data_IF_911152553747
#
_entry.id   IF_911152553747
#
_cell.length_a   1.000
_cell.length_b   1.000
_cell.length_c   1.000
_cell.angle_alpha   90.00
_cell.angle_beta   90.00
_cell.angle_gamma   90.00
#
_symmetry.space_group_name_H-M   'P 1'
#
loop_
_entity.id
_entity.type
_entity.pdbx_description
1 polymer ?
#
# COMPACT_ATOMS: atom_id res chain seq x y z
N UNK A 1 -27.60 -19.82 6.17
CA UNK A 1 -28.69 -18.51 5.50
C UNK A 1 -29.60 -17.99 6.63
N UNK A 2 -29.24 -18.28 8.22
CA UNK A 2 -29.82 -17.87 9.15
C UNK A 2 -29.01 -16.51 10.19
N UNK A 3 -27.60 -16.73 9.86
CA UNK A 3 -26.88 -15.98 10.46
C UNK A 3 -26.37 -14.76 9.24
N UNK A 4 -27.23 -14.36 7.94
CA UNK A 4 -26.45 -13.40 7.68
C UNK A 4 -27.84 -12.30 7.00
N UNK A 5 -28.86 -12.58 7.72
CA UNK A 5 -29.81 -11.86 7.99
C UNK A 5 -29.17 -10.65 9.09
N UNK A 6 -28.97 -11.25 10.01
CA UNK A 6 -28.94 -10.47 11.28
C UNK A 6 -27.81 -9.26 11.01
N UNK A 7 -26.47 -9.28 10.34
CA UNK A 7 -25.66 -8.05 9.62
C UNK A 7 -26.51 -7.05 9.61
N UNK A 8 -27.75 -7.31 8.13
CA UNK A 8 -28.23 -6.25 7.46
C UNK A 8 -28.91 -5.20 8.36
N UNK A 9 -29.01 -6.13 9.41
CA UNK A 9 -30.35 -5.35 10.32
C UNK A 9 -29.51 -4.17 11.27
N UNK A 10 -28.31 -4.67 11.85
CA UNK A 10 -27.24 -3.96 12.23
C UNK A 10 -26.89 -2.63 11.66
N UNK A 11 -26.48 -2.44 10.25
CA UNK A 11 -25.98 -1.52 9.10
C UNK A 11 -27.06 -0.44 9.46
N UNK A 12 -28.44 -0.73 9.35
CA UNK A 12 -29.54 0.21 9.10
C UNK A 12 -29.66 1.43 10.12
N UNK A 13 -28.96 0.55 11.42
CA UNK A 13 -29.31 2.17 12.72
C UNK A 13 -28.17 3.31 12.48
N UNK A 14 -27.08 3.11 11.75
CA UNK A 14 -26.03 4.26 11.68
C UNK A 14 -26.85 5.51 10.68
N UNK A 15 -27.79 5.59 10.16
CA UNK A 15 -28.15 6.56 9.46
C UNK A 15 -28.77 7.77 9.95
N UNK A 16 -28.11 7.79 11.22
CA UNK A 16 -28.09 9.66 12.19
C UNK A 16 -26.94 10.79 11.72
N UNK A 17 -27.45 11.44 10.94
CA UNK A 17 -26.33 12.39 10.26
C UNK A 17 -26.11 13.59 11.31
N UNK A 18 -25.52 14.07 11.95
CA UNK A 18 -24.90 15.19 13.02
C UNK A 18 -23.53 15.39 13.35
N UNK A 19 -22.81 14.89 12.78
CA UNK A 19 -21.46 15.52 12.91
C UNK A 19 -20.43 14.83 12.47
N UNK A 20 -19.84 15.80 11.19
CA UNK A 20 -18.57 15.16 10.45
C UNK A 20 -17.51 14.88 11.29
N UNK A 21 -17.30 13.56 11.73
CA UNK A 21 -15.78 13.47 11.85
C UNK A 21 -14.87 13.27 11.16
N UNK A 22 -13.62 13.77 11.85
CA UNK A 22 -12.16 13.92 10.69
C UNK A 22 -12.10 12.29 10.09
N UNK A 23 -12.14 12.44 8.68
CA UNK A 23 -12.35 11.14 8.06
C UNK A 23 -10.78 10.37 8.63
N UNK A 24 -11.02 8.87 8.19
CA UNK A 24 -10.46 8.01 8.78
C UNK A 24 -9.16 7.75 8.26
N UNK A 25 -7.71 7.71 8.59
CA UNK A 25 -6.85 7.81 8.46
C UNK A 25 -6.17 6.44 7.74
N UNK A 26 -5.10 6.47 6.48
CA UNK A 26 -4.32 4.49 6.07
C UNK A 26 -3.62 4.27 7.39
N UNK A 27 -2.88 5.03 8.38
CA UNK A 27 -2.60 5.36 9.60
C UNK A 27 -3.00 5.22 10.27
N UNK A 28 -3.91 4.20 11.33
CA UNK A 28 -4.51 4.41 12.37
C UNK A 28 -4.16 4.91 13.47
N UNK A 29 -2.92 5.22 13.99
CA UNK A 29 -2.31 6.00 14.77
C UNK A 29 -1.90 7.16 14.50
N UNK A 30 -2.41 7.94 13.10
CA UNK A 30 -2.08 8.96 12.62
C UNK A 30 -3.33 9.53 13.21
N UNK A 31 -4.75 8.63 13.22
CA UNK A 31 -6.11 9.44 13.99
C UNK A 31 -6.05 10.69 15.38
N UNK A 32 -6.35 11.27 15.57
CA UNK A 32 -6.31 12.24 16.48
C UNK A 32 -7.84 12.83 17.25
N UNK A 33 -8.36 12.05 17.99
CA UNK A 33 -10.05 12.33 18.91
C UNK A 33 -9.87 13.26 20.11
N UNK A 34 -8.73 14.35 20.07
CA UNK A 34 -8.46 14.69 21.43
C UNK A 34 -9.30 16.26 21.41
N UNK A 35 -10.00 16.20 20.16
CA UNK A 35 -10.86 17.50 20.15
C UNK A 35 -12.28 17.45 21.36
N UNK A 36 -12.73 15.78 21.18
CA UNK A 36 -14.05 14.76 22.08
C UNK A 36 -13.26 15.27 23.63
N UNK A 37 -12.09 15.50 23.46
CA UNK A 37 -11.88 16.00 25.21
C UNK A 37 -12.63 17.03 25.92
N UNK A 38 -13.54 18.17 25.59
CA UNK A 38 -14.01 19.55 25.58
C UNK A 38 -15.92 18.92 25.34
N UNK A 39 -16.01 18.00 24.51
CA UNK A 39 -17.25 17.31 24.12
C UNK A 39 -18.00 17.04 25.50
N UNK A 40 -19.48 17.75 25.48
CA UNK A 40 -20.27 17.43 26.65
C UNK A 40 -21.16 16.38 26.46
N UNK A 41 -21.77 16.23 25.40
CA UNK A 41 -22.55 14.77 24.86
C UNK A 41 -22.30 13.52 26.24
N UNK A 42 -23.00 13.41 26.72
CA UNK A 42 -23.35 12.10 27.48
C UNK A 42 -23.68 10.68 26.20
N UNK A 43 -23.43 9.52 27.01
CA UNK A 43 -24.51 8.17 26.29
C UNK A 43 -24.05 8.35 25.30
N UNK A 44 -22.90 8.37 24.23
CA UNK A 44 -22.35 8.40 22.95
C UNK A 44 -21.04 7.62 22.85
N UNK A 45 -21.52 6.09 22.60
CA UNK A 45 -20.93 5.02 22.84
C UNK A 45 -19.67 4.91 21.89
N UNK A 46 -20.00 5.62 20.36
CA UNK A 46 -18.76 5.78 19.83
C UNK A 46 -17.81 7.02 20.28
N UNK A 47 -18.39 8.13 20.61
CA UNK A 47 -17.31 8.94 21.48
C UNK A 47 -16.47 8.61 22.46
N UNK A 48 -17.10 7.56 22.84
CA UNK A 48 -16.83 7.45 24.69
C UNK A 48 -15.46 6.28 23.84
N UNK A 49 -15.52 5.35 22.83
CA UNK A 49 -14.83 4.52 22.23
C UNK A 49 -13.53 5.37 21.50
N UNK A 50 -13.54 6.55 21.13
CA UNK A 50 -12.85 7.05 20.47
C UNK A 50 -12.22 8.14 21.54
N UNK A 51 -12.48 8.25 22.16
CA UNK A 51 -12.04 9.33 23.67
C UNK A 51 -12.50 8.87 25.03
N UNK A 52 -11.97 7.68 25.61
CA UNK A 52 -12.42 7.47 27.30
C UNK A 52 -11.65 8.08 28.02
N UNK A 53 -11.53 8.90 28.99
CA UNK A 53 -10.69 9.55 29.56
C UNK A 53 -10.25 8.61 31.08
N UNK A 54 -8.92 8.44 31.35
CA UNK A 54 -8.47 7.63 32.49
C UNK A 54 -8.34 8.44 33.64
N UNK A 55 -8.45 10.29 33.71
CA UNK A 55 -8.29 11.08 34.69
C UNK A 55 -9.22 12.48 34.41
N UNK A 56 -9.48 12.49 35.55
CA UNK A 56 -10.19 13.94 35.83
C UNK A 56 -9.67 14.94 35.18
N UNK A 57 -8.67 14.97 34.94
CA UNK A 57 -7.80 16.36 34.11
C UNK A 57 -8.21 15.62 32.09
N UNK A 58 -8.50 14.62 32.20
CA UNK A 58 -8.96 14.24 30.94
C UNK A 58 -7.42 14.19 30.00
N UNK A 59 -6.38 14.24 30.97
CA UNK A 59 -4.77 14.32 30.39
C UNK A 59 -4.40 12.98 30.07
N UNK A 60 -4.85 11.88 30.51
CA UNK A 60 -4.82 10.46 30.25
C UNK A 60 -5.89 9.57 29.59
N UNK A 61 -5.73 8.92 28.27
CA UNK A 61 -7.37 8.77 28.16
C UNK A 61 -6.70 7.39 27.05
N UNK A 62 -7.76 6.73 26.49
CA UNK A 62 -7.59 5.39 25.45
C UNK A 62 -8.62 5.68 24.36
N UNK A 63 -8.04 5.60 23.24
CA UNK A 63 -8.85 5.37 22.38
C UNK A 63 -8.95 3.70 21.67
N UNK A 64 -10.16 3.46 21.15
CA UNK A 64 -10.06 2.14 20.47
C UNK A 64 -10.76 2.54 18.73
N UNK A 65 -10.36 1.74 17.65
CA UNK A 65 -11.14 1.62 16.56
C UNK A 65 -10.71 0.35 15.89
N UNK A 66 -11.07 0.49 14.67
CA UNK A 66 -10.91 -0.57 14.02
C UNK A 66 -11.16 -0.56 12.47
N UNK A 67 -11.23 -1.97 11.57
CA UNK A 67 -11.59 -1.87 10.37
C UNK A 67 -12.18 -3.61 9.76
N UNK A 68 -13.30 -3.61 9.63
CA UNK A 68 -13.75 -4.93 8.88
C UNK A 68 -13.72 -4.84 7.80
N UNK A 69 -13.16 -6.41 6.80
CA UNK A 69 -12.94 -5.61 4.94
C UNK A 69 -13.18 -7.00 4.70
N UNK A 70 -14.33 -7.14 4.05
CA UNK A 70 -14.77 -8.32 3.34
C UNK A 70 -14.22 -8.09 1.47
N UNK A 71 -13.71 -9.17 0.93
CA UNK A 71 -13.28 -9.04 -0.28
C UNK A 71 -13.79 -10.21 -1.13
N UNK A 72 -14.75 -10.14 -2.32
CA UNK A 72 -14.62 -11.86 -2.99
C UNK A 72 -14.22 -11.34 -4.06
N UNK A 73 -13.63 -12.50 -4.77
CA UNK A 73 -12.43 -12.31 -5.92
C UNK A 73 -12.98 -13.41 -6.80
N UNK A 74 -13.12 -12.67 -8.05
CA UNK A 74 -12.79 -14.58 -8.96
C UNK A 74 -12.05 -14.44 -10.07
N UNK A 75 -11.05 -15.00 -10.79
CA UNK A 75 -10.40 -14.83 -11.54
C UNK A 75 -10.27 -15.78 -12.67
N UNK A 76 -10.34 -16.15 -13.86
CA UNK A 76 -10.23 -16.72 -14.61
C UNK A 76 -8.94 -16.79 -15.55
N UNK A 77 -8.36 -17.72 -15.63
CA UNK A 77 -7.00 -17.85 -16.08
C UNK A 77 -5.85 -17.07 -15.65
N UNK A 78 -5.92 -17.30 -14.08
CA UNK A 78 -5.04 -16.85 -13.02
C UNK A 78 -3.52 -16.95 -13.63
N UNK A 79 -2.30 -16.01 -13.03
CA UNK A 79 -1.00 -16.42 -13.98
C UNK A 79 -0.95 -16.26 -15.27
N UNK A 80 -2.03 -16.59 -16.31
CA UNK A 80 -2.26 -16.18 -17.49
C UNK A 80 -2.25 -17.76 -17.86
N UNK A 81 -2.92 -18.10 -16.95
CA UNK A 81 -3.94 -19.56 -17.54
C UNK A 81 -2.26 -20.60 -16.80
N UNK A 82 -1.47 -20.30 -15.94
CA UNK A 82 -0.83 -21.29 -15.68
C UNK A 82 -0.90 -21.91 -14.01
N UNK A 83 -1.89 -21.41 -13.58
CA UNK A 83 -2.67 -21.70 -12.40
C UNK A 83 -3.41 -22.23 -12.64
N UNK A 84 -3.93 -23.34 -11.11
CA UNK A 84 -5.26 -23.69 -11.62
C UNK A 84 -6.38 -23.29 -11.78
N UNK A 85 -7.03 -23.54 -12.23
CA UNK A 85 -8.43 -22.30 -12.36
C UNK A 85 -9.84 -22.67 -10.99
N UNK A 86 -10.02 -21.38 -10.74
CA UNK A 86 -11.06 -21.42 -9.63
C UNK A 86 -12.41 -21.31 -10.01
N UNK A 87 -13.27 -22.22 -9.42
CA UNK A 87 -14.35 -22.11 -10.64
C UNK A 87 -15.59 -21.50 -10.21
N UNK A 88 -14.84 -21.09 -8.55
CA UNK A 88 -15.77 -20.39 -7.95
C UNK A 88 -15.86 -19.38 -6.60
N UNK A 89 -14.65 -18.86 -6.78
CA UNK A 89 -13.43 -18.19 -6.24
C UNK A 89 -13.32 -17.98 -4.76
N UNK A 90 -12.84 -16.72 -4.79
CA UNK A 90 -12.43 -17.17 -2.90
C UNK A 90 -12.61 -15.57 -2.15
N UNK A 91 -12.69 -15.44 -0.82
CA UNK A 91 -13.41 -14.49 0.03
C UNK A 91 -11.81 -14.23 0.97
N UNK A 92 -11.75 -12.98 1.02
CA UNK A 92 -11.13 -12.56 1.79
C UNK A 92 -11.47 -11.55 2.99
N UNK A 93 -11.11 -11.87 4.12
CA UNK A 93 -11.47 -11.68 5.33
C UNK A 93 -10.49 -10.80 6.24
N UNK A 94 -10.58 -9.55 6.54
CA UNK A 94 -9.67 -8.22 7.15
C UNK A 94 -10.42 -8.30 8.22
N UNK A 95 -9.52 -8.12 9.36
CA UNK A 95 -10.02 -7.59 11.06
C UNK A 95 -8.91 -6.71 11.41
N UNK A 96 -8.91 -5.28 12.18
CA UNK A 96 -8.16 -4.69 12.92
C UNK A 96 -8.54 -3.95 13.63
N UNK A 97 -8.14 -4.20 14.93
CA UNK A 97 -8.93 -3.56 15.81
C UNK A 97 -7.35 -3.33 17.00
N UNK A 98 -7.47 -1.88 17.46
CA UNK A 98 -6.58 -1.21 18.05
C UNK A 98 -6.66 -0.51 19.09
N UNK A 99 -6.12 -0.08 20.15
CA UNK A 99 -6.24 0.45 21.45
C UNK A 99 -5.46 1.46 21.59
N UNK A 100 -5.09 3.08 21.78
CA UNK A 100 -4.07 4.21 21.31
C UNK A 100 -4.54 5.01 22.82
N UNK A 101 -3.14 4.28 23.75
CA UNK A 101 -3.21 4.85 24.89
C UNK A 101 -2.26 6.22 25.11
N UNK A 102 -2.90 7.51 25.79
CA UNK A 102 -2.23 8.37 25.72
C UNK A 102 -1.54 8.72 27.50
N UNK A 103 -1.05 8.66 27.93
CA UNK A 103 -0.43 9.63 28.80
C UNK A 103 0.26 11.11 29.14
N UNK A 104 -0.47 11.69 29.20
CA UNK A 104 -0.77 13.51 29.02
C UNK A 104 0.19 13.69 27.73
N UNK A 105 1.36 14.54 27.26
CA UNK A 105 1.76 14.56 26.08
C UNK A 105 2.74 13.95 26.02
N UNK A 106 3.38 13.40 26.29
CA UNK A 106 4.71 12.97 26.54
C UNK A 106 4.94 11.15 26.13
N UNK A 107 4.08 10.56 26.58
CA UNK A 107 4.15 8.81 26.49
C UNK A 107 2.52 8.63 25.81
N UNK A 108 2.94 7.64 24.80
CA UNK A 108 2.03 6.94 24.16
C UNK A 108 1.85 5.38 24.03
N UNK A 109 1.46 4.47 24.32
CA UNK A 109 1.58 3.29 23.45
C UNK A 109 0.46 3.07 22.64
N UNK A 110 0.95 2.30 21.52
CA UNK A 110 -0.19 1.78 20.30
C UNK A 110 -0.44 0.42 20.19
N UNK A 111 -1.29 0.06 20.27
CA UNK A 111 -1.44 -2.16 20.03
C UNK A 111 -2.30 -1.82 19.29
N UNK A 112 -2.27 -2.52 17.93
CA UNK A 112 -3.35 -2.77 17.14
C UNK A 112 -3.18 -4.84 16.43
N UNK A 113 -4.16 -5.32 16.64
CA UNK A 113 -4.28 -6.75 16.17
C UNK A 113 -4.95 -6.69 15.09
N UNK A 114 -4.33 -8.06 14.14
CA UNK A 114 -4.47 -7.81 12.66
C UNK A 114 -5.14 -9.60 12.41
N UNK A 115 -6.11 -10.12 11.71
CA UNK A 115 -6.67 -11.03 11.39
C UNK A 115 -6.94 -11.29 10.19
N UNK A 116 -6.35 -11.53 9.24
CA UNK A 116 -6.16 -12.16 7.71
C UNK A 116 -6.60 -13.40 7.31
N UNK A 117 -7.66 -13.85 6.85
CA UNK A 117 -8.56 -14.91 6.40
C UNK A 117 -8.69 -15.52 5.16
N UNK A 118 -8.24 -16.41 4.45
CA UNK A 118 -8.45 -16.88 3.05
C UNK A 118 -9.53 -17.55 2.84
N UNK A 119 -10.89 -17.85 2.82
CA UNK A 119 -11.91 -18.65 2.74
C UNK A 119 -11.76 -19.23 1.12
N UNK A 120 -11.87 -20.40 0.89
CA UNK A 120 -11.79 -21.14 -0.23
C UNK A 120 -10.68 -20.31 -0.99
N UNK A 121 -9.72 -19.87 -0.75
CA UNK A 121 -7.93 -19.87 -1.76
C UNK A 121 -7.42 -20.84 -1.83
N UNK A 122 -7.02 -21.30 -2.79
CA UNK A 122 -6.23 -22.65 -3.08
C UNK A 122 -4.98 -22.01 -2.98
N UNK A 123 -4.27 -22.81 -1.66
CA UNK A 123 -2.74 -22.77 -1.39
C UNK A 123 -2.66 -21.06 -0.93
N UNK A 124 -3.69 -20.66 -0.07
CA UNK A 124 -3.36 -19.40 0.30
C UNK A 124 -1.71 -18.85 0.97
N UNK A 125 -1.31 -18.22 0.85
CA UNK A 125 0.03 -17.62 0.92
C UNK A 125 -0.23 -16.83 2.16
N UNK A 126 1.12 -16.37 3.26
CA UNK A 126 0.77 -15.35 3.99
C UNK A 126 0.50 -14.22 3.65
N UNK A 127 0.19 -13.63 2.38
CA UNK A 127 -0.06 -12.29 1.98
C UNK A 127 -1.60 -12.75 2.31
N UNK A 128 -2.58 -13.64 1.88
CA UNK A 128 -3.59 -14.03 1.82
C UNK A 128 -4.04 -14.21 3.01
N UNK A 129 -3.73 -15.04 3.68
CA UNK A 129 -3.82 -15.64 5.25
C UNK A 129 -2.55 -15.30 6.42
N UNK A 130 -2.76 -14.47 7.43
CA UNK A 130 -2.93 -14.54 9.25
C UNK A 130 -3.64 -14.77 10.12
N UNK A 131 -4.26 -16.05 10.48
CA UNK A 131 -5.31 -15.89 11.08
C UNK A 131 -5.16 -14.73 12.51
N UNK A 132 -4.14 -14.62 12.88
CA UNK A 132 -4.51 -13.71 13.78
C UNK A 132 -2.87 -13.77 14.55
N UNK A 133 -2.70 -11.85 14.74
CA UNK A 133 -1.27 -11.60 15.17
C UNK A 133 -1.15 -10.19 16.00
N UNK A 134 -0.47 -9.79 16.98
CA UNK A 134 -0.27 -8.61 17.00
C UNK A 134 0.39 -7.68 15.97
N UNK A 135 -0.24 -6.94 15.00
CA UNK A 135 0.29 -6.25 14.03
C UNK A 135 1.24 -5.21 14.15
N UNK A 136 0.92 -4.44 14.99
CA UNK A 136 1.48 -3.11 15.48
C UNK A 136 1.22 -3.55 17.18
N UNK A 137 2.89 -2.88 17.92
CA UNK A 137 2.45 -2.46 19.07
C UNK A 137 3.76 -1.64 19.32
N UNK A 138 3.45 -0.57 19.61
CA UNK A 138 4.74 0.56 19.77
C UNK A 138 4.71 1.53 20.75
N UNK A 139 5.47 2.50 21.36
CA UNK A 139 5.54 3.21 22.40
C UNK A 139 6.33 4.34 21.62
N UNK A 140 5.49 6.05 21.86
CA UNK A 140 6.20 6.84 21.30
C UNK A 140 6.57 7.61 22.77
N UNK A 141 7.71 8.85 22.97
CA UNK A 141 8.43 9.24 23.75
C UNK A 141 8.40 10.60 23.12
N UNK A 142 7.26 11.47 23.10
CA UNK A 142 7.30 13.02 22.60
C UNK A 142 8.08 13.80 23.48
N UNK A 143 9.37 13.97 23.22
CA UNK A 143 10.52 15.13 23.18
C UNK A 143 9.91 16.61 23.36
N UNK A 144 9.60 17.05 22.15
CA UNK A 144 9.17 17.85 21.73
C UNK A 144 7.52 17.66 21.39
N UNK A 145 6.43 18.17 21.29
CA UNK A 145 5.16 18.50 21.17
C UNK A 145 4.88 20.15 21.05
N UNK A 146 5.12 20.62 20.20
CA UNK A 146 4.76 22.46 19.73
C UNK A 146 3.94 22.53 18.47
N UNK A 147 3.50 23.33 18.61
CA UNK A 147 2.62 23.54 16.79
C UNK A 147 3.45 24.04 15.55
N UNK A 148 4.18 24.00 15.74
CA UNK A 148 5.43 24.40 14.90
C UNK A 148 6.50 23.54 15.21
N UNK A 149 6.65 22.40 15.93
CA UNK A 149 7.91 21.39 16.27
C UNK A 149 7.37 20.32 16.71
N UNK A 150 8.65 19.02 16.29
CA UNK A 150 8.14 17.88 16.79
C UNK A 150 9.07 17.14 16.94
N UNK A 151 8.99 16.36 17.54
CA UNK A 151 10.50 15.24 18.19
C UNK A 151 10.12 14.47 18.94
N UNK A 152 9.64 13.32 18.16
CA UNK A 152 9.16 11.70 18.95
C UNK A 152 9.92 10.90 18.61
N UNK A 153 10.50 10.00 19.78
CA UNK A 153 11.36 8.29 19.32
C UNK A 153 10.54 7.88 19.61
N UNK A 154 10.10 6.59 18.57
CA UNK A 154 9.10 5.71 18.37
C UNK A 154 10.16 4.22 18.79
N UNK A 155 9.46 3.77 19.17
CA UNK A 155 10.26 2.42 19.81
C UNK A 155 9.23 0.83 19.55
N UNK A 156 9.38 -0.39 18.75
CA UNK A 156 8.24 -1.09 19.01
C UNK A 156 7.80 -1.79 17.09
N UNK A 157 7.07 -2.80 17.10
CA UNK A 157 6.61 -3.27 15.87
C UNK A 157 4.81 -1.86 15.52
N UNK A 158 5.54 -1.63 14.19
CA UNK A 158 4.81 -0.71 13.49
C UNK A 158 5.09 -1.00 12.05
N UNK A 159 4.17 -0.13 11.48
CA UNK A 159 3.91 -0.05 9.60
C UNK A 159 4.59 1.48 9.35
N UNK A 160 5.60 0.96 8.42
CA UNK A 160 6.11 2.44 7.50
C UNK A 160 5.79 2.64 6.47
N UNK A 161 5.20 3.76 6.20
CA UNK A 161 4.92 4.46 4.84
C UNK A 161 5.50 5.33 4.58
N UNK A 162 5.87 5.36 2.98
CA UNK A 162 6.45 6.55 2.54
C UNK A 162 5.95 7.18 0.99
N UNK A 163 5.70 8.46 0.65
CA UNK A 163 6.11 8.92 -0.85
C UNK A 163 4.62 8.53 -1.34
N UNK A 164 4.33 7.83 -2.31
CA UNK A 164 3.60 7.54 -3.37
C UNK A 164 3.22 6.05 -2.98
N UNK A 165 3.85 5.34 -1.80
CA UNK A 165 3.87 4.01 -1.78
C UNK A 165 4.02 2.66 -2.61
N UNK A 166 4.91 3.53 -3.48
CA UNK A 166 5.49 2.80 -4.75
C UNK A 166 6.99 1.68 -4.37
N UNK A 167 7.70 2.29 -3.33
CA UNK A 167 8.64 1.08 -2.41
C UNK A 167 8.28 1.10 -0.93
N UNK A 168 7.39 1.84 -0.33
CA UNK A 168 7.57 1.07 1.36
C UNK A 168 5.89 1.79 1.24
N UNK A 169 5.32 0.44 1.77
CA UNK A 169 3.89 0.82 1.69
C UNK A 169 3.45 -0.10 2.99
N UNK A 170 2.09 -0.31 3.27
CA UNK A 170 1.92 -0.70 4.38
C UNK A 170 0.88 -2.21 3.89
N UNK A 171 1.07 -2.10 2.34
CA UNK A 171 0.60 -3.38 1.47
C UNK A 171 -1.25 -3.39 2.12
N UNK A 172 -1.75 -2.41 1.50
CA UNK A 172 -3.38 -2.43 2.21
C UNK A 172 -4.17 -3.55 1.11
N UNK A 173 -3.82 -3.11 -0.38
CA UNK A 173 -4.60 -4.11 -0.92
C UNK A 173 -4.72 -5.57 -0.88
N UNK A 174 -4.03 -6.06 -0.76
CA UNK A 174 -3.62 -7.66 -0.04
C UNK A 174 -4.21 -7.48 0.99
N UNK A 175 -4.64 -9.14 1.60
CA UNK A 175 -5.07 -9.09 2.97
C UNK A 175 -4.21 -8.87 4.14
N UNK A 176 -2.93 -9.39 3.97
CA UNK A 176 -2.30 -9.30 5.01
C UNK A 176 -1.78 -7.96 4.53
N UNK A 177 -1.50 -6.98 6.27
CA UNK A 177 -0.63 -5.47 5.80
C UNK A 177 0.63 -6.33 6.31
N UNK A 178 1.54 -5.48 6.22
CA UNK A 178 3.02 -5.52 6.80
C UNK A 178 3.61 -4.87 7.63
N UNK A 179 4.37 -4.84 8.32
CA UNK A 179 5.04 -4.90 9.35
C UNK A 179 6.21 -4.37 9.96
N UNK A 180 6.91 -4.08 10.74
CA UNK A 180 8.05 -3.75 11.20
C UNK A 180 8.76 -3.63 11.93
N UNK A 181 9.29 -4.33 12.82
CA UNK A 181 10.15 -4.17 14.47
C UNK A 181 11.57 -3.12 14.06
N UNK A 182 11.46 -2.00 14.49
CA UNK A 182 11.63 -0.80 14.17
C UNK A 182 12.21 0.15 15.17
N UNK A 183 13.32 1.33 15.13
CA UNK A 183 13.16 2.18 16.13
C UNK A 183 13.43 3.30 14.87
N UNK A 184 12.33 4.51 15.36
CA UNK A 184 12.25 5.77 14.55
C UNK A 184 12.67 7.06 15.08
N UNK A 185 13.09 7.86 14.62
CA UNK A 185 12.61 9.32 15.58
C UNK A 185 11.95 9.70 14.00
N UNK A 186 10.79 10.70 14.90
CA UNK A 186 9.98 11.42 13.89
C UNK A 186 10.41 13.19 14.26
N UNK A 187 10.56 13.99 13.62
CA UNK A 187 10.74 15.21 13.86
C UNK A 187 9.85 16.39 12.41
N UNK A 188 9.32 17.24 12.98
CA UNK A 188 8.76 18.25 12.11
C UNK A 188 9.49 19.40 12.49
N UNK A 189 9.53 20.92 11.85
CA UNK A 189 9.71 21.90 11.98
C UNK A 189 9.41 22.64 10.88
N UNK A 190 7.90 23.53 11.33
CA UNK A 190 7.63 24.51 10.13
C UNK A 190 6.70 23.65 9.01
N UNK A 191 7.79 23.70 7.69
CA UNK A 191 6.87 23.15 6.94
C UNK A 191 7.80 22.17 5.88
N UNK A 192 8.83 21.48 7.24
CA UNK A 192 9.47 20.53 6.54
C UNK A 192 9.01 19.54 8.03
N UNK A 193 9.19 17.65 7.49
CA UNK A 193 9.10 16.61 8.32
C UNK A 193 10.16 15.92 7.84
N UNK A 194 10.73 14.91 9.17
CA UNK A 194 11.34 14.14 8.37
C UNK A 194 11.18 12.59 9.23
N UNK A 195 12.06 11.49 8.60
CA UNK A 195 11.60 10.24 9.50
C UNK A 195 12.75 9.75 9.18
N UNK A 196 13.19 9.20 10.41
CA UNK A 196 14.85 8.14 10.75
C UNK A 196 14.62 6.97 10.83
N UNK A 197 14.95 5.93 10.16
CA UNK A 197 14.43 4.36 11.00
C UNK A 197 15.73 3.36 10.84
N UNK A 198 15.52 2.23 11.85
CA UNK A 198 16.21 1.18 11.06
C UNK A 198 15.19 0.32 11.79
N UNK A 199 15.07 -1.15 10.68
CA UNK A 199 14.10 -2.20 11.52
C UNK A 199 14.36 -3.35 10.39
N UNK A 200 13.75 -4.24 11.16
CA UNK A 200 13.38 -5.43 10.41
C UNK A 200 12.31 -5.93 10.07
N UNK A 201 12.30 -6.62 8.88
CA UNK A 201 10.78 -7.03 7.98
C UNK A 201 9.69 -8.47 9.02
N UNK A 202 8.93 -7.86 9.84
CA UNK A 202 8.39 -9.46 10.18
C UNK A 202 7.28 -9.57 9.38
N UNK A 203 8.27 -11.18 9.09
CA UNK A 203 7.79 -12.17 8.36
C UNK A 203 5.98 -12.70 9.26
N UNK A 204 5.13 -12.83 8.46
CA UNK A 204 4.02 -13.30 8.98
C UNK A 204 3.99 -14.88 8.52
N UNK A 205 3.25 -15.90 9.10
CA UNK A 205 3.24 -17.00 9.32
C UNK A 205 1.79 -17.80 9.44
N UNK A 206 1.39 -18.68 9.00
CA UNK A 206 0.23 -18.81 8.91
C UNK A 206 -0.76 -19.42 10.42
N UNK A 207 0.67 -19.19 11.13
CA UNK A 207 -0.34 -19.65 11.99
C UNK A 207 -0.73 -18.50 13.32
N UNK A 208 -0.89 -18.81 14.67
CA UNK A 208 -0.99 -17.62 15.59
C UNK A 208 -0.36 -17.18 16.50
N UNK A 209 0.06 -16.14 16.13
CA UNK A 209 0.87 -15.49 17.40
C UNK A 209 2.50 -15.48 17.26
N UNK A 210 2.59 -15.94 15.93
CA UNK A 210 4.41 -16.69 15.47
C UNK A 210 4.50 -15.85 14.49
N UNK A 211 4.20 -14.50 13.86
CA UNK A 211 4.86 -13.22 13.16
C UNK A 211 6.06 -12.87 13.78
N UNK A 212 7.24 -13.39 13.54
CA UNK A 212 8.74 -13.52 13.51
C UNK A 212 9.51 -12.06 13.16
N UNK A 213 10.04 -11.21 13.42
CA UNK A 213 11.70 -10.25 13.01
C UNK A 213 12.53 -11.28 12.30
N UNK A 214 12.56 -10.19 11.32
CA UNK A 214 13.57 -11.19 10.10
C UNK A 214 15.05 -10.06 10.59
N UNK A 215 16.06 -10.53 10.82
CA UNK A 215 17.31 -10.26 10.94
C UNK A 215 17.95 -10.42 9.68
N UNK A 216 17.74 -11.62 8.38
CA UNK A 216 18.17 -11.39 7.35
C UNK A 216 17.18 -10.47 5.93
N UNK A 217 15.93 -9.88 6.63
CA UNK A 217 15.53 -8.07 6.00
C UNK A 217 15.63 -7.02 6.50
N UNK A 218 16.68 -6.45 6.66
CA UNK A 218 16.85 -5.30 7.51
C UNK A 218 17.00 -4.13 6.41
N UNK A 219 16.25 -2.97 7.10
CA UNK A 219 15.57 -1.67 6.09
C UNK A 219 16.16 -0.58 6.88
N UNK A 220 16.54 0.35 6.31
CA UNK A 220 17.02 1.49 7.24
C UNK A 220 16.85 3.15 6.40
N UNK A 221 16.39 3.93 7.07
CA UNK A 221 16.85 5.14 5.92
C UNK A 221 16.25 6.40 6.68
N UNK A 222 16.13 7.81 5.83
CA UNK A 222 16.07 9.24 5.89
C UNK A 222 14.69 9.63 5.10
N UNK A 223 13.62 9.37 5.53
CA UNK A 223 12.94 10.32 4.42
C UNK A 223 12.65 11.78 5.00
N UNK A 224 12.32 12.78 4.04
CA UNK A 224 12.39 13.95 4.32
C UNK A 224 10.81 14.61 2.93
N UNK A 225 9.79 15.14 3.65
CA UNK A 225 9.11 15.94 2.87
C UNK A 225 8.66 17.68 3.76
N UNK A 226 9.44 18.18 2.51
CA UNK A 226 9.55 19.55 2.38
C UNK A 226 8.07 20.27 1.78
N UNK A 227 7.34 21.29 2.47
CA UNK A 227 5.97 21.49 1.98
C UNK A 227 5.95 22.79 1.74
N UNK A 228 4.76 23.78 1.05
CA UNK A 228 5.15 24.94 0.67
C UNK A 228 6.02 25.07 -0.43
N UNK A 229 6.86 24.79 -1.29
CA UNK A 229 7.53 24.80 -2.03
C UNK A 229 7.37 26.08 -3.19
N UNK A 230 7.81 27.17 -3.61
CA UNK A 230 7.11 27.65 -4.55
C UNK A 230 6.78 27.12 -5.72
N UNK A 231 6.11 26.97 -6.60
CA UNK A 231 5.85 26.52 -7.69
C UNK A 231 4.68 24.90 -7.85
N UNK A 232 6.18 24.40 -7.12
CA UNK A 232 5.95 23.03 -7.17
C UNK A 232 4.96 21.76 -5.72
N UNK A 233 4.84 23.35 -4.85
CA UNK A 233 3.94 22.64 -3.54
C UNK A 233 5.05 21.55 -2.61
N UNK A 234 5.31 20.83 -3.00
CA UNK A 234 5.74 19.59 -2.46
C UNK A 234 6.75 19.22 -2.87
N UNK A 235 8.24 18.69 -1.99
CA UNK A 235 9.32 17.56 -2.56
C UNK A 235 9.30 16.74 -1.46
N UNK A 236 9.05 15.67 -1.86
CA UNK A 236 10.02 14.49 -0.67
C UNK A 236 11.73 14.09 -1.08
N UNK A 237 12.62 14.03 -0.13
CA UNK A 237 14.05 13.39 -0.77
C UNK A 237 13.85 12.58 0.27
N UNK A 238 14.90 11.46 0.02
CA UNK A 238 15.11 10.38 0.68
C UNK A 238 16.21 9.82 0.20
N UNK A 239 16.03 8.64 1.32
CA UNK A 239 17.75 7.64 1.43
C UNK A 239 17.11 6.49 1.68
N UNK A 240 16.98 5.18 1.25
CA UNK A 240 16.73 3.83 1.58
C UNK A 240 18.02 3.01 1.43
N UNK A 241 18.26 1.95 2.63
CA UNK A 241 19.21 1.06 2.63
C UNK A 241 18.21 -0.21 3.13
N UNK A 242 18.75 -1.16 2.05
CA UNK A 242 17.89 -2.06 2.57
C UNK A 242 19.18 -3.27 2.46
N UNK A 243 18.90 -5.04 3.22
CA UNK A 243 19.33 -5.99 3.40
C UNK A 243 18.40 -6.98 3.26
N UNK A 244 18.82 -8.37 1.92
CA UNK A 244 18.28 -9.50 2.26
C UNK A 244 19.28 -10.58 2.01
N UNK A 245 19.13 -11.51 2.67
CA UNK A 245 20.71 -12.81 2.24
C UNK A 245 19.91 -13.61 1.79
N UNK A 246 18.35 -13.86 0.92
CA UNK A 246 18.58 -14.74 0.14
C UNK A 246 17.33 -13.56 -1.36
N UNK A 247 18.45 -13.33 -1.96
CA UNK A 247 17.47 -12.35 -3.24
C UNK A 247 17.50 -13.77 -4.63
N UNK A 248 16.35 -13.14 -5.29
CA UNK A 248 16.45 -14.11 -6.37
C UNK A 248 15.94 -13.07 -7.30
N UNK A 249 16.71 -13.40 -8.49
CA UNK A 249 16.82 -12.30 -9.71
C UNK A 249 16.99 -13.33 -10.58
N UNK A 250 16.44 -12.92 -12.05
CA UNK A 250 16.52 -13.43 -13.50
C UNK A 250 18.37 -14.20 -14.01
N UNK A 251 19.24 -13.04 -12.86
CA UNK A 251 20.81 -13.18 -13.29
C UNK A 251 21.37 -13.60 -12.05
N UNK A 252 20.46 -14.48 -11.31
CA UNK A 252 21.15 -15.49 -10.06
C UNK A 252 20.46 -15.34 -8.77
N UNK A 253 20.76 -15.98 -7.79
CA UNK A 253 20.42 -15.96 -6.64
C UNK A 253 21.62 -16.18 -5.00
N UNK A 254 21.24 -15.16 -4.13
CA UNK A 254 21.80 -14.68 -3.18
C UNK A 254 21.98 -13.44 -2.27
N UNK A 255 23.01 -12.90 -1.73
CA UNK A 255 22.89 -11.98 -1.23
C UNK A 255 22.89 -10.78 -1.60
N UNK A 256 21.71 -9.90 -1.18
CA UNK A 256 21.97 -8.16 -1.86
C UNK A 256 21.87 -7.52 -0.71
N UNK A 257 22.56 -6.34 -0.94
CA UNK A 257 22.76 -5.21 -0.23
C UNK A 257 22.52 -3.85 -1.05
N UNK A 258 21.43 -3.02 -0.77
CA UNK A 258 21.10 -2.20 -1.69
C UNK A 258 20.82 -0.81 -1.00
N UNK A 259 21.46 0.17 -2.10
CA UNK A 259 20.94 1.39 -1.55
C UNK A 259 20.12 1.98 -2.39
N UNK A 260 18.85 3.30 -2.07
CA UNK A 260 18.12 3.87 -2.70
C UNK A 260 18.04 5.69 -2.59
N UNK A 261 18.44 6.23 -3.43
CA UNK A 261 18.33 7.09 -3.38
C UNK A 261 17.83 8.18 -4.08
N UNK A 262 16.56 8.86 -3.71
CA UNK A 262 15.26 9.61 -4.53
C UNK A 262 14.63 10.98 -4.44
N UNK A 263 14.10 11.21 -4.80
CA UNK A 263 13.20 12.36 -4.77
C UNK A 263 11.77 12.31 -5.54
N UNK A 264 10.86 13.13 -5.14
CA UNK A 264 9.25 13.23 -5.07
C UNK A 264 8.65 14.32 -5.37
N UNK A 265 8.31 14.63 -6.46
CA UNK A 265 7.49 16.27 -6.36
C UNK A 265 6.00 16.04 -6.69
N UNK A 266 4.92 16.25 -6.23
CA UNK A 266 3.44 16.33 -6.29
C UNK A 266 2.95 17.15 -5.60
N UNK A 267 1.78 17.43 -5.97
CA UNK A 267 0.42 18.88 -5.82
C UNK A 267 -0.58 19.07 -6.22
N UNK A 268 -1.27 19.77 -6.70
CA UNK A 268 -2.86 20.02 -6.86
C UNK A 268 -2.89 21.20 -6.70
N UNK A 269 -3.40 21.49 -7.54
CA UNK A 269 -4.10 23.00 -8.00
C UNK A 269 -5.78 22.82 -8.22
N UNK A 270 -6.41 23.59 -8.68
CA UNK A 270 -8.21 23.70 -9.03
C UNK A 270 -8.26 22.32 -9.64
N UNK A 271 -7.51 22.14 -10.93
CA UNK A 271 -7.58 21.63 -12.34
C UNK A 271 -6.54 20.82 -12.45
N UNK A 272 -5.76 20.72 -11.94
CA UNK A 272 -4.15 20.05 -12.17
C UNK A 272 -3.98 18.92 -10.80
N UNK A 273 -3.33 17.75 -10.92
CA UNK A 273 -3.01 17.13 -10.52
C UNK A 273 -1.58 16.68 -10.61
N UNK A 274 -0.19 16.38 -10.38
CA UNK A 274 0.88 16.02 -10.59
C UNK A 274 1.58 15.23 -9.51
N UNK A 275 2.25 13.91 -9.65
CA UNK A 275 3.13 13.52 -8.67
C UNK A 275 4.07 12.70 -9.40
N UNK A 276 5.33 13.18 -9.75
CA UNK A 276 7.16 12.49 -10.09
C UNK A 276 7.65 11.91 -9.36
N UNK A 277 8.53 10.88 -9.70
CA UNK A 277 9.19 10.50 -8.48
C UNK A 277 10.15 9.53 -9.37
N UNK A 278 11.87 9.72 -9.04
CA UNK A 278 12.45 9.33 -9.66
C UNK A 278 13.56 8.58 -8.29
N UNK A 279 14.23 7.68 -8.71
CA UNK A 279 15.21 6.94 -7.96
C UNK A 279 16.49 6.59 -8.45
N UNK A 280 17.61 6.32 -7.55
CA UNK A 280 18.89 5.40 -8.48
C UNK A 280 18.85 4.38 -7.38
N UNK A 281 19.59 3.03 -7.49
CA UNK A 281 19.24 2.10 -7.04
C UNK A 281 20.85 1.63 -7.13
N UNK A 282 22.39 1.33 -5.89
CA UNK A 282 23.18 1.02 -6.17
C UNK A 282 23.41 0.24 -5.10
N UNK A 283 24.86 -0.27 -5.06
CA UNK A 283 25.10 -1.87 -3.95
C UNK A 283 25.64 -2.91 -4.47
N UNK A 284 25.44 -3.91 -3.69
CA UNK A 284 26.13 -5.34 -3.89
C UNK A 284 24.94 -6.26 -3.97
N UNK A 285 24.81 -7.27 -5.59
CA UNK A 285 24.62 -8.46 -5.32
C UNK A 285 25.25 -9.52 -5.87
N UNK A 286 25.48 -10.19 -4.78
CA UNK A 286 26.65 -11.10 -4.55
C UNK A 286 27.93 -10.88 -5.05
N UNK A 287 28.53 -11.51 -6.42
CA UNK A 287 29.82 -10.50 -6.96
C UNK A 287 29.48 -9.53 -8.08
N UNK A 288 27.64 -8.95 -7.99
CA UNK A 288 27.55 -8.15 -9.15
C UNK A 288 27.59 -7.14 -8.59
N UNK A 289 27.65 -5.53 -9.04
CA UNK A 289 27.72 -3.82 -9.20
C UNK A 289 25.92 -3.99 -9.24
N UNK A 290 24.96 -3.19 -8.45
CA UNK A 290 23.99 -3.21 -8.43
C UNK A 290 23.77 -1.44 -9.27
N UNK A 291 23.21 -0.85 -10.44
CA UNK A 291 22.97 -0.03 -10.47
C UNK A 291 21.76 -0.18 -11.63
N UNK A 292 20.58 0.06 -11.09
CA UNK A 292 19.25 0.08 -11.57
C UNK A 292 17.96 1.89 -11.21
N UNK A 293 17.41 1.76 -11.57
CA UNK A 293 16.66 3.02 -11.33
C UNK A 293 15.13 3.02 -11.71
N UNK A 294 14.13 3.91 -11.38
CA UNK A 294 13.44 4.13 -11.91
C UNK A 294 12.77 5.37 -12.11
N UNK A 295 11.74 5.88 -12.72
CA UNK A 295 10.77 7.37 -12.97
C UNK A 295 10.10 6.82 -13.07
N UNK A 296 8.85 7.99 -12.55
CA UNK A 296 7.06 7.70 -12.78
C UNK A 296 6.80 9.07 -12.90
N UNK A 297 5.61 9.29 -13.77
CA UNK A 297 4.20 10.72 -13.75
C UNK A 297 2.85 9.70 -13.91
N UNK A 298 2.66 10.81 -12.82
CA UNK A 298 1.06 10.72 -12.70
C UNK A 298 0.39 12.03 -12.50
N UNK A 299 -0.02 12.02 -13.70
CA UNK A 299 -0.14 13.59 -13.91
C UNK A 299 -2.57 13.32 -14.26
N UNK A 300 -3.10 14.56 -13.58
CA UNK A 300 -4.72 14.86 -13.93
C UNK A 300 -5.02 16.01 -14.40
N UNK A 301 -5.88 15.97 -14.85
CA UNK A 301 -6.78 16.93 -15.52
C UNK A 301 -8.50 16.78 -15.08
N UNK A 302 -8.67 17.75 -14.48
CA UNK A 302 -9.89 17.91 -13.65
C UNK A 302 -10.87 18.37 -14.64
N UNK A 303 -12.19 18.64 -15.12
CA UNK A 303 -13.33 19.51 -15.73
C UNK A 303 -13.65 19.71 -14.78
N UNK A 304 -13.66 20.58 -13.98
CA UNK A 304 -14.87 21.21 -12.79
C UNK A 304 -15.94 22.12 -13.17
N UNK A 305 -16.07 22.47 -14.30
CA UNK A 305 -17.51 22.78 -14.93
C UNK A 305 -18.35 22.22 -15.78
N UNK A 306 -17.84 20.41 -15.99
CA UNK A 306 -18.45 19.77 -17.13
C UNK A 306 -19.38 18.75 -15.95
N UNK A 307 -20.29 17.97 -16.23
CA UNK A 307 -21.21 17.26 -15.24
C UNK A 307 -20.45 15.80 -15.08
N UNK A 308 -20.45 15.88 -13.76
CA UNK A 308 -19.70 14.80 -13.52
C UNK A 308 -18.01 14.86 -13.25
N UNK A 309 -17.68 16.13 -13.34
CA UNK A 309 -16.21 16.60 -13.14
C UNK A 309 -15.83 15.51 -13.92
N UNK A 310 -14.93 15.45 -14.82
CA UNK A 310 -14.58 14.23 -15.37
C UNK A 310 -12.86 14.22 -15.47
N UNK A 311 -12.10 13.80 -14.90
CA UNK A 311 -10.58 13.97 -15.13
C UNK A 311 -9.80 12.72 -15.78
N UNK A 312 -9.38 13.36 -16.90
CA UNK A 312 -8.40 12.84 -17.34
C UNK A 312 -7.02 12.61 -16.88
N UNK A 313 -6.92 11.16 -16.98
CA UNK A 313 -5.46 10.94 -16.30
C UNK A 313 -4.40 10.44 -17.12
N UNK A 314 -3.27 10.24 -17.08
CA UNK A 314 -2.24 9.91 -17.54
C UNK A 314 -1.02 9.50 -16.70
N UNK A 315 -0.88 7.88 -16.76
CA UNK A 315 -0.07 7.69 -15.85
C UNK A 315 1.65 6.70 -16.83
N UNK A 316 2.81 6.69 -16.29
CA UNK A 316 4.15 5.96 -17.06
C UNK A 316 5.03 6.22 -16.60
N UNK A 317 5.41 4.58 -16.61
CA UNK A 317 6.63 4.75 -15.66
C UNK A 317 7.97 3.66 -16.18
N UNK A 318 9.28 4.41 -16.08
CA UNK A 318 10.12 3.37 -16.41
C UNK A 318 11.05 3.14 -15.56
N UNK A 319 11.12 1.86 -15.52
CA UNK A 319 11.65 0.88 -14.11
C UNK A 319 12.55 -0.25 -14.92
N UNK A 320 14.17 0.31 -14.43
CA UNK A 320 15.21 -0.85 -15.10
C UNK A 320 15.27 -2.19 -15.54
N UNK A 321 15.79 -2.54 -16.17
CA UNK A 321 16.03 -4.28 -16.48
C UNK A 321 17.40 -4.10 -16.41
N UNK A 322 17.80 -5.87 -16.47
CA UNK A 322 19.48 -6.11 -16.27
C UNK A 322 19.48 -6.61 -18.34
N UNK A 323 20.27 -5.71 -18.36
CA UNK A 323 20.75 -5.33 -19.96
C UNK A 323 21.59 -6.90 -20.43
N UNK A 324 22.62 -7.43 -19.58
CA UNK A 324 23.06 -8.72 -19.51
C UNK A 324 23.43 -9.43 -19.05
N UNK A 325 23.18 -10.73 -18.77
CA UNK A 325 22.97 -12.07 -17.81
C UNK A 325 23.98 -12.51 -17.96
N UNK A 326 24.81 -12.72 -16.54
CA UNK A 326 26.10 -13.30 -16.48
C UNK A 326 27.58 -12.02 -16.40
N UNK A 327 27.42 -11.25 -16.80
CA UNK A 327 27.94 -9.71 -16.27
C UNK A 327 28.50 -9.62 -14.84
N UNK A 328 28.99 -8.15 -14.70
CA UNK A 328 29.55 -8.02 -13.49
C UNK A 328 28.22 -7.18 -13.00
N UNK A 329 27.26 -6.87 -13.13
CA UNK A 329 26.06 -5.99 -12.97
C UNK A 329 24.97 -6.54 -12.73
N UNK A 330 23.95 -5.63 -11.91
CA UNK A 330 22.53 -6.25 -11.77
C UNK A 330 21.87 -4.70 -11.97
N UNK A 331 21.37 -4.10 -13.51
CA UNK A 331 20.28 -3.55 -13.58
C UNK A 331 18.46 -3.86 -13.17
N UNK A 332 18.07 -4.68 -12.39
CA UNK A 332 17.29 -5.26 -12.36
C UNK A 332 16.98 -3.96 -11.38
N UNK A 333 15.32 -3.49 -11.08
CA UNK A 333 14.94 -2.31 -10.13
C UNK A 333 14.41 -3.09 -9.14
N UNK A 334 14.59 -2.86 -7.79
CA UNK A 334 13.63 -3.80 -7.14
C UNK A 334 13.00 -2.56 -5.80
N UNK A 335 11.72 -2.67 -5.88
CA UNK A 335 10.62 -1.87 -5.52
C UNK A 335 10.65 -2.05 -3.89
N UNK A 336 11.56 -2.72 -2.83
CA UNK A 336 11.27 -2.81 -1.32
C UNK A 336 10.34 -3.52 -1.36
N UNK A 337 9.30 -2.50 -0.59
CA UNK A 337 8.41 -2.91 0.14
C UNK A 337 6.73 -2.09 -0.45
N UNK A 338 6.52 -2.91 -1.60
CA UNK A 338 5.47 -1.52 -2.28
C UNK A 338 4.11 -2.12 -2.17
N UNK A 339 3.09 -1.39 -2.71
CA UNK A 339 1.53 -1.67 -2.04
C UNK A 339 0.93 -2.85 -1.96
N UNK A 340 1.61 -3.66 -3.28
CA UNK A 340 1.11 -4.94 -3.75
C UNK A 340 -0.14 -5.13 -4.71
N UNK A 341 -1.15 -4.13 -4.80
CA UNK A 341 -1.78 -3.76 -5.66
C UNK A 341 -1.25 -2.60 -6.40
N UNK A 342 -0.01 -2.74 -7.24
CA UNK A 342 0.89 -2.07 -8.23
C UNK A 342 -0.21 -1.08 -9.27
N UNK A 343 -0.87 -1.55 -9.92
CA UNK A 343 -1.41 -1.83 -11.50
C UNK A 343 -3.16 -2.62 -11.34
N UNK A 344 -3.65 -2.02 -10.45
CA UNK A 344 -5.24 -2.54 -9.74
C UNK A 344 -4.74 -3.77 -8.42
N UNK A 345 -5.89 -4.24 -8.02
CA UNK A 345 -5.89 -5.32 -6.87
C UNK A 345 -5.27 -6.96 -7.78
N UNK A 346 -5.71 -6.83 -8.75
CA UNK A 346 -5.54 -8.13 -10.00
C UNK A 346 -3.51 -8.01 -9.77
N UNK A 347 -3.09 -7.01 -10.21
CA UNK A 347 -1.75 -6.85 -9.72
C UNK A 347 -0.63 -8.02 -10.05
N UNK A 348 -0.77 -9.10 -10.90
CA UNK A 348 -0.05 -10.20 -11.53
C UNK A 348 1.45 -9.52 -11.41
N UNK A 349 1.65 -7.93 -12.40
CA UNK A 349 3.02 -7.71 -12.83
C UNK A 349 3.55 -6.79 -11.65
N UNK A 350 4.33 -6.98 -11.16
CA UNK A 350 5.45 -5.70 -9.88
C UNK A 350 6.41 -5.04 -11.12
N UNK A 351 6.54 -4.36 -10.03
CA UNK A 351 7.63 -2.83 -11.07
C UNK A 351 8.78 -3.25 -10.82
N UNK A 352 9.22 -4.41 -11.84
CA UNK A 352 10.80 -4.64 -12.37
C UNK A 352 10.88 -4.69 -13.69
N UNK A 353 12.12 -4.36 -14.50
CA UNK A 353 12.38 -4.46 -16.16
C UNK A 353 11.11 -3.79 -16.54
N UNK A 354 10.45 -2.85 -16.36
CA UNK A 354 9.09 -2.31 -16.92
C UNK A 354 8.91 -1.18 -17.59
N UNK A 355 8.65 -1.05 -18.79
CA UNK A 355 7.46 0.25 -19.25
C UNK A 355 6.28 0.65 -19.67
N UNK A 356 5.47 1.62 -18.76
CA UNK A 356 4.01 1.37 -19.00
C UNK A 356 3.93 2.35 -19.20
N UNK A 357 2.12 2.63 -19.73
CA UNK A 357 1.81 3.82 -20.13
C UNK A 357 0.09 3.55 -19.93
N UNK A 358 -0.40 4.76 -19.11
CA UNK A 358 -1.68 4.36 -18.34
C UNK A 358 -2.75 5.36 -18.80
N UNK A 359 -3.40 6.31 -19.90
CA UNK A 359 -4.37 6.55 -19.89
C UNK A 359 -5.22 6.48 -18.90
N UNK A 360 -6.24 6.91 -18.50
CA UNK A 360 -7.18 7.07 -17.39
C UNK A 360 -8.23 8.05 -17.43
N UNK A 361 -9.49 7.74 -17.27
CA UNK A 361 -10.94 8.70 -16.79
C UNK A 361 -11.57 8.34 -15.28
N UNK A 362 -11.87 9.37 -14.32
CA UNK A 362 -12.35 9.23 -13.76
C UNK A 362 -13.82 10.02 -13.54
N UNK A 363 -15.07 9.60 -13.28
CA UNK A 363 -16.11 10.28 -12.96
C UNK A 363 -16.73 10.69 -11.84
N UNK A 364 -16.54 11.55 -11.41
CA UNK A 364 -18.16 11.82 -10.24
C UNK A 364 -19.83 11.65 -11.01
N UNK A 365 -19.91 10.40 -10.36
CA UNK A 365 -21.48 9.85 -10.61
C UNK A 365 -22.05 10.65 -9.91
N UNK A 366 -21.82 11.05 -8.47
CA UNK A 366 -22.52 11.10 -7.19
C UNK A 366 -21.14 11.89 -6.20
N UNK A 367 -22.03 12.75 -5.25
CA UNK A 367 -20.76 13.26 -4.23
C UNK A 367 -20.66 11.95 -3.35
N UNK A 368 -20.90 10.96 -3.51
CA UNK A 368 -20.10 9.38 -3.02
C UNK A 368 -20.00 8.33 -3.77
N UNK A 369 -20.16 8.72 -4.94
CA UNK A 369 -20.02 7.49 -5.94
C UNK A 369 -18.67 7.96 -7.37
N UNK A 370 -18.01 7.19 -7.19
CA UNK A 370 -16.85 7.55 -8.00
C UNK A 370 -16.46 6.55 -9.21
N UNK A 371 -16.60 6.34 -10.73
CA UNK A 371 -16.27 5.69 -11.97
C UNK A 371 -15.08 6.07 -12.07
N UNK A 372 -13.84 5.11 -11.96
CA UNK A 372 -13.17 4.98 -12.61
C UNK A 372 -12.32 3.95 -13.63
N UNK A 373 -11.65 4.39 -15.03
CA UNK A 373 -11.42 3.70 -15.72
C UNK A 373 -10.34 3.54 -16.31
N UNK A 374 -8.64 2.84 -16.33
CA UNK A 374 -7.90 2.68 -16.76
C UNK A 374 -7.19 2.01 -17.33
N UNK A 375 -6.48 2.31 -18.78
CA UNK A 375 -6.06 1.43 -19.54
C UNK A 375 -4.68 1.59 -19.56
N UNK A 376 -4.04 0.29 -19.76
CA UNK A 376 -2.66 0.09 -19.16
C UNK A 376 -1.86 -0.52 -19.95
N UNK A 377 -0.81 -0.72 -20.75
CA UNK A 377 -0.01 -1.02 -21.87
C UNK A 377 1.76 -1.64 -21.07
N UNK A 378 1.77 -2.51 -21.43
CA UNK A 378 3.41 -3.26 -20.94
C UNK A 378 4.28 -3.84 -21.86
N UNK A 379 5.38 -3.56 -21.38
CA UNK A 379 6.45 -4.07 -22.24
C UNK A 379 7.39 -4.24 -21.15
N UNK A 380 8.73 -4.77 -21.87
CA UNK A 380 9.61 -5.37 -20.52
C UNK A 380 10.42 -4.02 -21.23
N UNK A 381 11.58 -3.30 -19.94
CA UNK A 381 12.04 -2.65 -20.19
C UNK A 381 13.58 -3.04 -20.77
N UNK A 382 14.14 -4.21 -20.96
CA UNK A 382 14.66 -5.24 -21.16
C UNK A 382 14.41 -6.36 -21.69
N UNK A 383 14.78 -6.61 -23.25
CA UNK A 383 14.23 -8.35 -23.64
C UNK A 383 15.26 -9.39 -22.73
N UNK A 384 16.52 -9.05 -22.08
CA UNK A 384 17.16 -10.00 -21.41
C UNK A 384 17.21 -10.35 -19.78
N UNK A 385 16.31 -9.53 -19.55
CA UNK A 385 15.49 -10.26 -17.84
C UNK A 385 14.06 -10.19 -18.19
N UNK A 386 13.86 -11.13 -17.23
CA UNK A 386 12.52 -11.58 -16.73
C UNK A 386 11.61 -10.43 -16.56
N UNK A 387 10.26 -10.83 -16.16
CA UNK A 387 9.55 -10.23 -15.26
C UNK A 387 9.37 -10.83 -14.44
N UNK A 388 9.04 -9.63 -13.44
CA UNK A 388 8.41 -10.14 -11.80
C UNK A 388 7.13 -9.73 -11.26
N UNK A 389 6.73 -10.62 -10.23
CA UNK A 389 6.10 -10.32 -9.45
C UNK A 389 5.80 -9.04 -8.39
N UNK A 390 4.91 -8.12 -7.74
CA UNK A 390 5.31 -7.27 -6.88
C UNK A 390 6.23 -7.08 -5.55
N UNK A 391 6.35 -8.41 -5.09
CA UNK A 391 7.52 -8.88 -4.17
C UNK A 391 8.68 -9.18 -4.84
N UNK A 392 8.94 -8.91 -6.17
CA UNK A 392 9.92 -9.04 -7.28
C UNK A 392 10.42 -10.41 -6.98
N UNK A 393 9.62 -11.20 -7.00
CA UNK A 393 9.67 -13.04 -7.32
C UNK A 393 9.65 -12.95 -8.97
N UNK A 394 10.89 -13.24 -9.91
CA UNK A 394 10.73 -13.71 -10.83
C UNK A 394 9.60 -14.87 -11.22
N UNK A 395 8.96 -13.95 -12.39
CA UNK A 395 7.49 -15.01 -12.75
C UNK A 395 8.15 -15.83 -13.85
N UNK A 396 8.62 -15.06 -15.16
CA UNK A 396 8.68 -15.12 -16.62
C UNK A 396 10.22 -15.42 -16.46
N UNK A 397 11.21 -16.10 -17.25
CA UNK A 397 12.46 -15.55 -17.36
C UNK A 397 12.83 -14.90 -18.66
N UNK A 398 13.96 -14.42 -18.86
CA UNK A 398 14.31 -13.37 -20.38
C UNK A 398 14.44 -14.09 -21.22
N UNK A 399 15.41 -15.27 -21.29
CA UNK A 399 15.87 -16.24 -22.09
C UNK A 399 14.59 -17.14 -23.47
N UNK A 400 13.31 -16.43 -22.94
CA UNK A 400 12.52 -17.51 -23.76
C UNK A 400 12.41 -16.84 -24.87
N UNK A 401 12.08 -15.36 -25.18
CA UNK A 401 11.87 -14.52 -26.31
C UNK A 401 12.75 -13.45 -25.89
N UNK A 402 12.71 -12.41 -27.44
CA UNK A 402 13.43 -11.42 -27.21
C UNK A 402 12.27 -9.88 -27.25
N UNK A 403 11.09 -11.34 -27.53
CA UNK A 403 9.54 -10.00 -27.50
C UNK A 403 9.34 -9.25 -26.52
N UNK A 404 9.49 -7.50 -26.41
CA UNK A 404 9.24 -7.29 -25.23
C UNK A 404 7.90 -6.66 -24.93
N UNK A 405 6.41 -7.38 -25.46
CA UNK A 405 5.51 -6.62 -25.22
C UNK A 405 4.63 -7.84 -24.40
N UNK A 406 4.54 -7.50 -22.88
CA UNK A 406 4.09 -7.87 -21.88
C UNK A 406 2.54 -8.22 -22.37
N UNK A 407 1.38 -6.97 -22.61
CA UNK A 407 0.13 -6.93 -22.62
C UNK A 407 -0.28 -5.83 -22.52
N UNK A 408 -2.14 -6.10 -22.09
CA UNK A 408 -2.42 -4.74 -22.30
C UNK A 408 -3.49 -5.13 -21.05
N UNK A 409 -4.13 -4.05 -20.28
CA UNK A 409 -4.96 -3.83 -19.31
C UNK A 409 -5.80 -2.96 -19.40
N UNK A 410 -7.38 -3.64 -19.32
CA UNK A 410 -8.39 -2.42 -19.12
C UNK A 410 -8.63 -2.77 -17.78
N UNK A 411 -8.89 -1.49 -17.11
CA UNK A 411 -9.26 -1.70 -15.73
C UNK A 411 -10.44 -1.06 -15.61
N UNK A 412 -11.24 -1.27 -14.94
CA UNK A 412 -12.73 -0.43 -14.28
C UNK A 412 -12.69 -0.26 -12.78
N UNK A 413 -12.84 0.83 -11.88
CA UNK A 413 -13.54 0.08 -10.50
C UNK A 413 -14.78 1.67 -10.45
N UNK A 414 -15.66 0.78 -9.64
CA UNK A 414 -16.67 1.81 -9.26
C UNK A 414 -16.43 1.88 -7.66
N UNK A 415 -16.47 3.06 -7.13
CA UNK A 415 -15.91 3.02 -5.82
C UNK A 415 -17.70 4.03 -5.36
N UNK A 416 -18.21 3.60 -4.37
CA UNK A 416 -19.33 4.16 -3.05
C UNK A 416 -18.93 4.39 -1.79
N UNK A 417 -19.11 5.07 -1.44
CA UNK A 417 -18.89 5.96 0.17
C UNK A 417 -20.10 6.29 0.38
N UNK A 418 -20.71 5.37 1.02
CA UNK A 418 -22.31 6.38 1.42
C UNK A 418 -22.00 7.23 2.60
N UNK A 419 -21.11 7.01 4.09
CA UNK A 419 -21.33 7.41 5.06
C UNK A 419 -19.30 7.53 5.12
N UNK A 420 -18.77 7.94 6.37
CA UNK A 420 -17.98 7.93 6.46
C UNK A 420 -16.97 6.37 7.49
N UNK A 421 -18.27 5.88 7.76
CA UNK A 421 -17.57 4.45 7.91
C UNK A 421 -17.82 3.11 7.35
N UNK A 422 -18.45 3.45 5.98
CA UNK A 422 -18.74 2.28 4.55
C UNK A 422 -18.05 2.60 3.76
N UNK A 423 -17.34 1.65 3.12
CA UNK A 423 -17.10 1.89 1.99
C UNK A 423 -17.06 0.41 0.82
N UNK A 424 -17.54 1.05 -0.05
CA UNK A 424 -18.21 -0.43 -1.36
C UNK A 424 -16.57 0.05 -2.58
N UNK A 425 -16.56 -1.14 -2.86
CA UNK A 425 -15.68 -1.34 -4.25
C UNK A 425 -16.35 -2.39 -5.44
N UNK A 426 -16.30 -1.83 -6.47
CA UNK A 426 -16.66 -3.19 -7.43
C UNK A 426 -15.33 -2.59 -8.36
N UNK A 427 -14.61 -3.55 -8.79
CA UNK A 427 -13.66 -3.82 -9.55
C UNK A 427 -13.30 -4.83 -10.80
N UNK A 428 -13.35 -4.55 -12.14
CA UNK A 428 -12.95 -5.92 -12.87
C UNK A 428 -11.54 -5.44 -13.51
N UNK A 429 -10.99 -6.53 -14.26
CA UNK A 429 -9.58 -6.45 -14.82
C UNK A 429 -9.66 -7.06 -16.03
N UNK A 430 -9.22 -6.78 -17.42
CA UNK A 430 -9.32 -7.66 -18.57
C UNK A 430 -7.88 -7.90 -19.18
N UNK A 431 -7.50 -8.34 -18.94
CA UNK A 431 -5.93 -8.64 -19.39
C UNK A 431 -5.47 -9.13 -20.93
N UNK A 432 -4.51 -8.36 -21.80
CA UNK A 432 -4.88 -9.60 -23.35
C UNK A 432 -3.11 -9.81 -23.08
N UNK A 433 -3.04 -10.76 -23.21
CA UNK A 433 -1.72 -11.58 -23.42
C UNK A 433 -0.78 -10.73 -24.75
N UNK A 434 0.54 -10.54 -24.48
CA UNK A 434 1.25 -10.29 -25.45
C UNK A 434 2.02 -11.27 -26.06
N UNK A 435 3.21 -10.95 -26.85
CA UNK A 435 3.76 -11.90 -27.35
C UNK A 435 4.80 -12.36 -26.14
N UNK A 436 5.61 -11.72 -25.55
CA UNK A 436 6.30 -12.27 -24.43
C UNK A 436 5.72 -13.61 -23.31
N UNK A 437 4.50 -12.83 -22.87
CA UNK A 437 3.59 -13.96 -21.93
C UNK A 437 3.51 -15.24 -22.70
N UNK A 438 2.88 -14.82 -24.23
CA UNK A 438 2.59 -16.59 -25.14
C UNK A 438 3.57 -17.59 -25.31
N UNK A 439 4.99 -16.61 -25.46
CA UNK A 439 6.36 -17.66 -25.49
C UNK A 439 6.63 -17.73 -24.44
N UNK A 440 6.42 -17.37 -22.93
CA UNK A 440 6.84 -17.54 -21.66
C UNK A 440 5.92 -18.59 -20.93
N UNK A 441 4.86 -18.81 -21.24
CA UNK A 441 4.04 -19.21 -20.79
C UNK A 441 2.65 -20.10 -21.39
N UNK A 442 1.34 -20.49 -20.47
CA UNK A 442 0.33 -20.62 -21.20
C UNK A 442 -0.47 -19.98 -22.10
N UNK A 443 -0.03 -18.40 -21.71
CA UNK A 443 -0.26 -17.30 -22.97
C UNK A 443 -1.34 -16.89 -22.71
N UNK A 444 -2.47 -17.14 -22.01
CA UNK A 444 -4.21 -16.83 -22.14
C UNK A 444 -4.55 -15.17 -21.55
N UNK A 445 -5.25 -15.14 -21.97
CA UNK A 445 -5.96 -13.66 -21.40
C UNK A 445 -6.60 -13.76 -20.53
N UNK A 446 -6.61 -12.87 -19.15
CA UNK A 446 -7.03 -13.05 -17.86
C UNK A 446 -8.44 -12.41 -17.77
N UNK A 447 -9.30 -12.58 -16.96
CA UNK A 447 -10.15 -11.68 -16.26
C UNK A 447 -10.33 -11.95 -14.67
N UNK A 448 -10.49 -10.80 -14.09
CA UNK A 448 -10.44 -11.10 -12.90
C UNK A 448 -11.61 -9.36 -12.07
N UNK A 449 -12.58 -10.22 -11.38
CA UNK A 449 -13.20 -9.64 -11.08
C UNK A 449 -13.55 -9.46 -9.13
N UNK A 450 -13.40 -8.03 -8.64
CA UNK A 450 -13.52 -8.22 -7.29
C UNK A 450 -14.60 -6.92 -6.97
N UNK A 451 -15.37 -7.43 -5.57
CA UNK A 451 -16.31 -6.80 -4.89
C UNK A 451 -15.65 -6.75 -3.32
N UNK A 452 -15.70 -5.31 -3.22
CA UNK A 452 -14.94 -4.92 -1.54
C UNK A 452 -16.18 -4.43 -0.85
N UNK A 453 -16.11 -4.94 0.40
CA UNK A 453 -16.85 -4.07 1.37
C UNK A 453 -15.66 -3.91 2.78
N UNK A 454 -15.89 -2.50 3.21
CA UNK A 454 -15.24 -2.47 4.61
C UNK A 454 -15.77 -1.27 5.16
N UNK A 455 -15.82 -1.85 6.63
CA UNK A 455 -16.75 -0.40 7.97
C UNK A 455 -15.39 -0.62 9.00
N UNK A 456 -15.28 0.79 8.39
CA UNK A 456 -14.55 1.55 9.84
C UNK A 456 -15.00 1.92 10.82
N UNK A 457 -14.18 1.94 11.83
CA UNK A 457 -15.31 2.64 13.55
C UNK A 457 -13.96 2.55 14.18
#
# INVERSE_FOLDING_TARGET
MKTTILFLFLLISISCFGQQYPDFKSLRYDENYSFLKNDTVKDNWYKTMKFLPLSHSKKHYISFGGSVRFQYFYAENENWGDDPQDSDGYILSRYLFHADFHAGRFFRVFAQTQSSLADSRIDPSPVDQNPLEVHQAFTDFNFINEKSKKLILRAGRQELTYGSQRLVAVRDGPNNRQSFDAVKIITSKDNISGDFFYSHFVVAHDGIFDDSSNKDRQFWGSYFVINKVPVIKNIDVYYFGYERTKATFNDGFGKEERHSVGTRIWGKTENWRYDGEALYQFGDFISKDISAWTASINIGYRFNSVKFHPELGFKAEAISGDKQMGDKQLQTFNPLFPRGGYFGLASVIGPSNLIDFHPGISLQLSKNIDWIIDYDMFWRYSANDGIYGPNTLLIYPGDTTTNKKIGNQLETELIWQPNPFLYFRFESTWFDAGEYIKASGTGKDTFFAGITMQLNF
#
